data_IF_111413674046
#
_entry.id   IF_111413674046
#
_cell.length_a   1.000
_cell.length_b   1.000
_cell.length_c   1.000
_cell.angle_alpha   90.00
_cell.angle_beta   90.00
_cell.angle_gamma   90.00
#
_symmetry.space_group_name_H-M   'P 1'
#
loop_
_entity.id
_entity.type
_entity.pdbx_description
1 polymer ?
#
# COMPACT_ATOMS: atom_id res chain seq x y z
N UNK A 1 -20.84 -3.56 -10.24
CA UNK A 1 -20.36 -2.66 -9.34
C UNK A 1 -19.33 -2.61 -8.34
N UNK A 2 -18.58 -3.75 -8.42
CA UNK A 2 -17.49 -4.19 -7.26
C UNK A 2 -16.47 -3.17 -7.66
N UNK A 3 -15.57 -3.35 -8.76
CA UNK A 3 -14.92 -2.14 -9.41
C UNK A 3 -14.56 -1.10 -8.83
N UNK A 4 -15.52 -0.52 -8.22
CA UNK A 4 -15.36 1.31 -7.25
C UNK A 4 -15.19 1.18 -5.82
N UNK A 5 -15.35 -0.54 -5.34
CA UNK A 5 -15.36 -1.02 -3.77
C UNK A 5 -13.89 -0.81 -4.24
N UNK A 6 -13.23 -1.88 -4.77
CA UNK A 6 -11.48 -2.20 -4.41
C UNK A 6 -10.89 -0.84 -4.98
N UNK A 7 -10.78 -0.02 -6.03
CA UNK A 7 -10.71 1.00 -6.23
C UNK A 7 -10.28 2.07 -5.06
N UNK A 8 -11.28 2.23 -3.97
CA UNK A 8 -11.59 3.11 -2.76
C UNK A 8 -10.67 2.43 -1.86
N UNK A 9 -10.75 0.81 -1.45
CA UNK A 9 -10.36 0.23 -0.42
C UNK A 9 -7.93 0.38 -1.30
N UNK A 10 -7.89 0.45 -2.36
CA UNK A 10 -6.97 0.51 -2.63
C UNK A 10 -6.58 1.58 -2.45
N UNK A 11 -7.35 3.05 -2.72
CA UNK A 11 -6.41 3.70 -2.55
C UNK A 11 -6.23 4.23 -0.72
N UNK A 12 -7.67 3.35 0.05
CA UNK A 12 -7.26 3.53 1.48
C UNK A 12 -5.82 2.83 1.62
N UNK A 13 -5.49 1.31 1.50
CA UNK A 13 -4.14 1.17 1.44
C UNK A 13 -3.09 1.83 0.80
N UNK A 14 -2.84 2.58 0.26
CA UNK A 14 -1.29 2.97 -0.57
C UNK A 14 -1.20 4.23 0.68
N UNK A 15 -2.66 4.90 0.80
CA UNK A 15 -2.44 6.31 2.03
C UNK A 15 -2.12 5.24 3.16
N UNK A 16 -2.33 4.40 3.92
CA UNK A 16 -1.55 3.75 4.73
C UNK A 16 -0.33 3.01 4.78
N UNK A 17 0.05 3.01 3.61
CA UNK A 17 0.97 2.49 3.76
C UNK A 17 2.40 3.92 3.52
N UNK A 18 1.81 4.81 2.68
CA UNK A 18 2.53 6.24 2.91
C UNK A 18 2.59 6.99 4.09
N UNK A 19 1.97 6.96 5.06
CA UNK A 19 1.77 7.00 6.36
C UNK A 19 2.82 6.19 7.39
N UNK A 20 2.77 4.62 6.89
CA UNK A 20 4.01 3.97 7.79
C UNK A 20 4.86 4.31 6.82
N UNK A 21 5.19 4.65 5.70
CA UNK A 21 6.73 4.68 4.97
C UNK A 21 7.25 6.29 5.32
N UNK A 22 6.09 7.46 5.57
CA UNK A 22 7.16 8.71 6.14
C UNK A 22 7.46 8.65 7.51
N UNK A 23 6.99 7.19 8.52
CA UNK A 23 7.60 7.44 10.07
C UNK A 23 8.57 6.03 10.30
N UNK A 24 8.90 4.57 9.03
CA UNK A 24 9.29 3.98 9.09
C UNK A 24 10.69 3.97 7.91
N UNK A 25 12.03 3.70 8.45
CA UNK A 25 12.66 4.34 8.05
C UNK A 25 13.14 2.79 6.69
N UNK A 26 12.53 1.79 6.71
CA UNK A 26 12.40 0.87 5.97
C UNK A 26 11.03 0.95 4.93
N UNK A 27 11.08 1.24 3.78
CA UNK A 27 9.69 1.14 2.89
C UNK A 27 8.78 -0.39 3.28
N UNK A 28 10.09 -1.74 3.10
CA UNK A 28 9.57 -2.77 3.10
C UNK A 28 8.85 -3.32 4.31
N UNK A 29 9.06 -2.69 5.44
CA UNK A 29 8.84 -3.02 6.51
C UNK A 29 7.21 -2.25 6.56
N UNK A 30 7.27 -1.21 6.38
CA UNK A 30 5.73 -0.24 6.44
C UNK A 30 5.04 -1.00 5.53
N UNK A 31 5.48 -1.55 4.41
CA UNK A 31 4.49 -2.50 3.30
C UNK A 31 4.02 -3.28 3.77
N UNK A 32 5.21 -3.86 4.79
CA UNK A 32 4.58 -5.86 5.09
C UNK A 32 3.54 -5.38 6.15
N UNK A 33 3.95 -4.36 7.12
CA UNK A 33 2.83 -4.06 8.35
C UNK A 33 1.57 -3.91 7.29
N UNK A 34 1.25 -3.00 6.72
CA UNK A 34 0.09 -2.51 5.88
C UNK A 34 -0.65 -3.83 5.32
N UNK A 35 -0.09 -4.44 4.68
CA UNK A 35 -0.01 -5.64 4.17
C UNK A 35 -1.34 -6.17 4.83
N UNK A 36 -0.29 -6.71 6.08
CA UNK A 36 -1.04 -7.46 7.37
C UNK A 36 -2.17 -6.96 8.10
N UNK A 37 -2.31 -6.06 8.15
CA UNK A 37 -3.56 -4.86 9.01
C UNK A 37 -4.28 -4.92 7.65
N UNK A 38 -4.02 -4.96 6.49
CA UNK A 38 -5.32 -4.66 5.54
C UNK A 38 -6.18 -6.19 5.35
N UNK A 39 -4.78 -7.43 5.73
CA UNK A 39 -5.75 -9.19 5.19
C UNK A 39 -6.00 -8.89 6.20
N UNK A 40 -6.26 -8.33 7.75
CA UNK A 40 -6.63 -8.74 8.75
C UNK A 40 -8.03 -8.42 9.20
N UNK A 41 -8.16 -6.89 8.58
CA UNK A 41 -9.17 -6.33 8.54
C UNK A 41 -9.79 -6.59 6.99
N UNK A 42 -9.65 -7.54 6.49
CA UNK A 42 -10.41 -7.79 5.07
C UNK A 42 -10.37 -6.76 4.03
N UNK A 43 -9.50 -5.96 4.15
CA UNK A 43 -9.43 -4.83 3.04
C UNK A 43 -8.92 -5.19 2.39
N UNK A 44 -8.89 -5.30 0.90
CA UNK A 44 -7.86 -5.70 -0.43
C UNK A 44 -7.58 -7.21 0.02
N UNK A 45 -8.02 -7.74 0.67
CA UNK A 45 -6.87 -9.25 1.03
C UNK A 45 -6.53 -10.05 -0.29
N UNK A 46 -8.03 -10.30 -0.53
CA UNK A 46 -8.15 -11.27 -1.88
C UNK A 46 -7.00 -10.45 -3.55
N UNK A 47 -6.98 -9.50 -3.01
CA UNK A 47 -6.19 -8.61 -3.99
C UNK A 47 -4.55 -8.67 -3.81
N UNK A 48 -4.49 -8.10 -2.51
CA UNK A 48 -3.03 -8.03 -2.05
C UNK A 48 -1.99 -9.51 -2.00
N UNK A 49 -3.46 -10.65 -1.79
CA UNK A 49 -2.67 -11.93 -1.70
C UNK A 49 -2.41 -11.97 -3.10
N UNK A 50 -2.74 -11.98 -4.80
CA UNK A 50 -2.99 -11.86 -6.21
C UNK A 50 -1.81 -10.72 -6.22
N UNK A 51 -1.18 -9.98 -6.33
CA UNK A 51 -0.95 -8.57 -6.57
C UNK A 51 -0.51 -7.74 -5.74
N UNK A 52 0.48 -8.37 -4.84
CA UNK A 52 1.96 -7.66 -3.65
C UNK A 52 2.92 -7.07 -4.17
N UNK A 53 3.05 -7.67 -5.65
CA UNK A 53 4.20 -7.32 -6.23
C UNK A 53 4.41 -6.03 -6.61
N UNK A 54 3.21 -6.10 -7.39
CA UNK A 54 2.87 -4.52 -8.26
C UNK A 54 2.50 -3.23 -7.55
N UNK A 55 2.22 -3.98 -5.94
CA UNK A 55 1.66 -2.97 -4.99
C UNK A 55 2.78 -2.28 -4.69
N UNK A 56 4.11 -3.31 -4.11
CA UNK A 56 5.23 -2.77 -3.76
C UNK A 56 6.09 -1.93 -4.74
N UNK A 57 5.64 -2.11 -6.23
CA UNK A 57 6.24 -1.61 -7.17
C UNK A 57 6.03 -0.49 -7.29
N UNK A 58 4.92 -0.16 -6.96
CA UNK A 58 4.12 1.28 -7.28
C UNK A 58 4.51 2.10 -5.74
N UNK A 59 5.04 1.54 -4.77
CA UNK A 59 4.27 2.42 -3.65
C UNK A 59 6.49 2.66 -3.53
N UNK A 60 6.69 1.78 -4.19
CA UNK A 60 8.29 1.84 -4.33
C UNK A 60 9.14 3.07 -5.46
N UNK A 61 7.65 3.24 -6.91
CA UNK A 61 8.11 4.15 -7.63
C UNK A 61 7.74 5.70 -7.27
N UNK A 62 6.46 5.70 -6.27
CA UNK A 62 5.98 6.81 -5.86
C UNK A 62 6.65 7.39 -4.73
N UNK A 63 7.63 6.68 -4.37
CA UNK A 63 8.58 6.81 -3.06
C UNK A 63 9.74 7.35 -3.41
N UNK A 64 10.39 6.98 -4.91
CA UNK A 64 11.21 7.69 -5.44
C UNK A 64 10.51 9.35 -5.67
N UNK A 65 9.44 9.85 -6.42
CA UNK A 65 9.25 10.73 -6.93
C UNK A 65 8.58 11.72 -5.43
N UNK A 66 8.25 11.11 -4.17
CA UNK A 66 8.54 12.37 -3.05
C UNK A 66 9.49 12.39 -2.61
N UNK A 67 10.13 12.09 -2.52
CA UNK A 67 11.92 12.09 -2.46
C UNK A 67 12.62 13.01 -2.86
N UNK A 68 12.16 13.30 -4.32
CA UNK A 68 12.54 14.83 -4.90
C UNK A 68 12.43 15.75 -5.27
N UNK A 69 11.61 15.90 -4.19
CA UNK A 69 10.50 17.13 -4.06
C UNK A 69 10.17 17.93 -2.88
N UNK A 70 11.40 17.36 -1.96
CA UNK A 70 11.42 18.06 -0.59
C UNK A 70 13.13 18.43 -0.28
#
# INVERSE_FOLDING_TARGET
>A
MERCRTLREYSEFVSRIRQYTEGETAIEKAVDRAVTECISEGILADFLRSQRAEVVKQISSIAYLFHCNL
#
